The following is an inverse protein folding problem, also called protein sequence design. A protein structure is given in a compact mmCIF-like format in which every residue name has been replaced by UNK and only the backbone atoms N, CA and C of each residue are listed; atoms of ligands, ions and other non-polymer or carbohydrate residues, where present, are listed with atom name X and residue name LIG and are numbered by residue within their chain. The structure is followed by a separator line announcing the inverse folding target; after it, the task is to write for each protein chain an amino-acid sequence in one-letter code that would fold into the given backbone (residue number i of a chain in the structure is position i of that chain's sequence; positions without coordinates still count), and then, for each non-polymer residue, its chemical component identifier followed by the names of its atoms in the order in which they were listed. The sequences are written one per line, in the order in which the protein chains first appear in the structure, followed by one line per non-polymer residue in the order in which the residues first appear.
data_IF_334214028847
#
_entry.id   IF_334214028847
#
_cell.length_a   1.000
_cell.length_b   1.000
_cell.length_c   1.000
_cell.angle_alpha   90.00
_cell.angle_beta   90.00
_cell.angle_gamma   90.00
#
_symmetry.space_group_name_H-M   'P 1'
#
loop_
_entity.id
_entity.type
_entity.pdbx_description
1 polymer ?
#
# COMPACT_ATOMS: atom_id res chain seq x y z
N UNK A 1 -21.07 0.45 8.70
CA UNK A 1 -19.49 0.53 8.81
C UNK A 1 -19.27 0.54 10.65
N UNK A 2 -18.24 -0.23 10.81
CA UNK A 2 -17.79 -0.04 12.26
C UNK A 2 -17.85 1.65 12.85
N UNK A 3 -18.03 1.27 14.71
CA UNK A 3 -18.22 2.03 14.96
C UNK A 3 -17.20 3.53 15.37
N UNK A 4 -17.55 4.49 15.29
CA UNK A 4 -16.52 5.91 14.87
C UNK A 4 -16.61 7.31 15.92
N UNK A 5 -15.66 7.48 15.92
CA UNK A 5 -15.66 9.29 16.57
C UNK A 5 -14.96 10.12 15.60
N UNK A 6 -15.75 11.50 16.29
CA UNK A 6 -15.49 12.57 15.10
C UNK A 6 -14.63 13.15 16.11
N UNK A 7 -13.25 13.84 15.93
CA UNK A 7 -12.41 14.98 16.17
C UNK A 7 -12.11 15.86 15.42
N UNK A 8 -12.23 17.23 15.35
CA UNK A 8 -11.49 18.54 14.61
C UNK A 8 -10.14 18.12 14.46
N UNK A 9 -9.70 18.25 13.67
CA UNK A 9 -8.27 18.64 13.03
C UNK A 9 -7.67 19.94 12.73
N UNK A 10 -7.33 20.48 13.50
CA UNK A 10 -7.10 22.14 13.21
C UNK A 10 -8.76 22.66 12.52
N UNK A 11 -8.73 23.83 11.49
CA UNK A 11 -9.89 24.52 11.39
C UNK A 11 -10.29 24.13 10.06
N UNK A 12 -9.56 23.25 9.44
CA UNK A 12 -10.60 22.77 8.09
C UNK A 12 -10.00 21.05 7.39
N UNK A 13 -10.38 20.29 8.73
CA UNK A 13 -10.16 19.09 8.98
C UNK A 13 -11.27 18.05 9.86
N UNK A 14 -11.35 17.04 9.51
CA UNK A 14 -11.96 16.11 10.45
C UNK A 14 -11.40 15.03 10.95
N UNK A 15 -10.81 14.21 11.60
CA UNK A 15 -10.37 13.01 11.94
C UNK A 15 -11.68 12.23 11.99
N UNK A 16 -12.09 11.38 11.22
CA UNK A 16 -12.78 9.98 11.55
C UNK A 16 -12.34 8.67 12.43
N UNK A 17 -12.43 8.68 13.75
CA UNK A 17 -11.82 7.59 14.04
C UNK A 17 -12.28 6.56 14.36
N UNK A 18 -11.93 5.24 14.21
CA UNK A 18 -12.65 3.98 14.50
C UNK A 18 -11.19 3.13 15.76
N UNK A 19 -11.84 2.48 16.18
CA UNK A 19 -11.23 1.14 17.17
C UNK A 19 -9.88 1.33 17.50
N UNK A 20 -9.06 1.32 18.32
CA UNK A 20 -7.58 0.77 17.81
C UNK A 20 -7.19 -0.31 18.02
N UNK A 21 -7.38 -0.59 16.54
CA UNK A 21 -6.43 -1.75 16.11
C UNK A 21 -5.88 -1.27 14.83
N UNK A 22 -5.22 -2.30 14.32
CA UNK A 22 -4.50 -2.40 12.90
C UNK A 22 -5.95 -3.84 12.33
N UNK A 23 -6.73 -3.39 11.83
CA UNK A 23 -7.64 -4.74 11.54
C UNK A 23 -7.93 -4.33 9.95
N UNK A 24 -8.18 -5.25 9.19
CA UNK A 24 -8.84 -5.25 7.10
C UNK A 24 -10.07 -4.59 7.56
N UNK A 25 -10.87 -5.07 8.59
CA UNK A 25 -11.91 -4.94 8.52
C UNK A 25 -12.28 -3.04 8.99
N UNK A 26 -11.91 -2.65 9.40
CA UNK A 26 -11.34 -1.20 9.89
C UNK A 26 -10.92 -0.29 8.62
N UNK A 27 -9.89 -1.07 7.80
CA UNK A 27 -9.31 -0.39 6.66
C UNK A 27 -10.91 -0.44 5.47
N UNK A 28 -11.55 -1.58 5.60
CA UNK A 28 -12.22 -1.68 4.48
C UNK A 28 -13.34 -0.31 4.73
N UNK A 29 -13.95 -0.30 5.99
CA UNK A 29 -14.54 0.80 6.62
C UNK A 29 -14.20 2.10 6.07
N UNK A 30 -13.19 2.33 6.45
CA UNK A 30 -12.12 3.86 5.89
C UNK A 30 -12.67 3.76 4.46
N UNK A 31 -12.71 3.16 4.01
CA UNK A 31 -12.21 3.30 1.81
C UNK A 31 -13.54 3.12 1.41
N UNK A 32 -14.85 2.33 2.18
CA UNK A 32 -16.19 2.69 2.21
C UNK A 32 -16.40 4.02 2.13
N UNK A 33 -15.88 4.46 3.40
CA UNK A 33 -16.64 6.06 3.74
C UNK A 33 -16.11 7.25 2.70
N UNK A 34 -14.66 6.81 2.27
CA UNK A 34 -13.78 7.72 1.74
C UNK A 34 -14.70 7.48 0.35
N UNK A 35 -15.09 6.15 -0.28
CA UNK A 35 -15.95 6.52 -1.35
C UNK A 35 -17.34 6.82 -1.39
N UNK A 36 -17.72 6.57 -0.41
CA UNK A 36 -19.70 7.15 -0.24
C UNK A 36 -18.99 8.54 -0.46
N UNK A 37 -18.47 9.23 0.64
CA UNK A 37 -18.16 10.84 0.65
C UNK A 37 -18.18 11.37 -0.99
N UNK A 38 -17.11 10.18 -1.36
CA UNK A 38 -16.44 11.29 -3.12
C UNK A 38 -17.56 10.83 -3.61
N UNK A 39 -18.76 9.86 -3.74
CA UNK A 39 -19.95 9.68 -4.99
C UNK A 39 -21.16 10.93 -4.43
N UNK A 40 -21.03 11.19 -3.21
CA UNK A 40 -21.82 12.26 -2.57
C UNK A 40 -21.82 13.59 -3.17
N UNK A 41 -20.38 13.75 -3.64
CA UNK A 41 -19.83 15.52 -4.61
C UNK A 41 -20.35 16.57 -3.10
N UNK A 42 -19.80 16.23 -2.08
CA UNK A 42 -20.24 17.20 -1.38
C UNK A 42 -19.38 18.33 -1.25
N UNK A 43 -19.83 20.00 -1.87
CA UNK A 43 -19.44 20.92 -1.91
C UNK A 43 -18.59 21.52 -0.38
N UNK A 44 -17.01 21.32 -0.84
CA UNK A 44 -16.14 22.63 0.43
C UNK A 44 -15.58 20.82 0.80
N UNK A 45 -15.26 19.82 0.58
CA UNK A 45 -14.41 18.53 0.20
C UNK A 45 -13.32 18.95 -0.13
N UNK A 46 -11.87 18.93 0.22
CA UNK A 46 -11.01 19.37 -0.27
C UNK A 46 -9.76 18.42 -0.47
N UNK A 47 -9.69 17.30 0.41
CA UNK A 47 -9.27 16.12 0.51
C UNK A 47 -9.30 14.69 1.26
N UNK A 48 -8.98 13.43 1.33
CA UNK A 48 -8.62 12.67 1.95
C UNK A 48 -7.46 12.21 2.35
N UNK A 49 -7.55 11.80 3.59
CA UNK A 49 -5.91 10.73 3.77
C UNK A 49 -6.42 9.48 4.95
N UNK A 50 -6.77 8.67 4.47
CA UNK A 50 -7.05 7.33 4.74
C UNK A 50 -5.34 6.98 5.74
N UNK A 51 -5.77 6.30 6.76
CA UNK A 51 -4.36 5.72 7.63
C UNK A 51 -5.05 4.28 8.48
N UNK A 52 -4.07 3.69 9.31
CA UNK A 52 -4.11 2.77 9.89
C UNK A 52 -5.89 2.58 10.58
N UNK A 53 -6.66 3.36 11.29
CA UNK A 53 -7.80 3.75 12.16
C UNK A 53 -8.29 4.82 11.66
N UNK A 54 -8.10 5.88 11.27
CA UNK A 54 -8.18 7.14 10.68
C UNK A 54 -8.94 7.46 9.30
N UNK A 55 -9.84 7.92 8.87
CA UNK A 55 -10.26 8.64 7.87
C UNK A 55 -10.34 10.41 8.21
N UNK A 56 -9.13 11.36 7.45
CA UNK A 56 -9.04 12.28 7.54
C UNK A 56 -9.65 13.00 6.70
N UNK A 57 -10.62 13.73 6.93
CA UNK A 57 -11.61 14.50 5.32
C UNK A 57 -11.07 15.73 5.78
N UNK A 58 -10.51 16.11 4.62
CA UNK A 58 -10.80 17.96 4.39
C UNK A 58 -11.30 18.91 4.04
N UNK A 59 -11.28 19.73 4.50
CA UNK A 59 -12.62 20.53 4.43
C UNK A 59 -12.31 22.24 3.98
N UNK A 60 -12.81 22.89 3.20
CA UNK A 60 -12.68 24.70 3.42
C UNK A 60 -14.34 24.73 4.02
N UNK A 61 -13.71 25.63 5.43
CA UNK A 61 -14.42 26.26 6.67
C UNK A 61 -15.59 27.42 5.78
N UNK A 62 -15.21 27.78 4.39
CA UNK A 62 -16.25 28.68 3.68
C UNK A 62 -17.38 28.47 2.92
N UNK A 63 -17.14 27.12 2.55
CA UNK A 63 -17.85 26.26 1.60
C UNK A 63 -18.80 25.20 2.61
N UNK A 64 -18.65 24.96 3.64
CA UNK A 64 -18.92 23.94 4.97
C UNK A 64 -18.81 24.08 5.96
N UNK A 65 -19.84 24.37 6.80
CA UNK A 65 -19.37 24.53 7.95
C UNK A 65 -18.95 22.68 8.91
N UNK A 66 -18.48 22.77 9.95
CA UNK A 66 -18.28 20.73 10.81
C UNK A 66 -19.55 20.17 10.60
N UNK A 67 -20.23 21.18 11.55
CA UNK A 67 -21.03 20.48 11.66
C UNK A 67 -22.59 19.23 10.40
N UNK A 68 -21.99 20.79 9.25
CA UNK A 68 -22.32 20.49 7.62
C UNK A 68 -21.82 18.90 7.05
N UNK A 69 -20.03 18.96 7.35
CA UNK A 69 -19.31 17.82 7.29
C UNK A 69 -19.94 16.83 8.18
N UNK A 70 -19.91 16.92 9.70
CA UNK A 70 -20.34 16.05 9.95
C UNK A 70 -21.49 15.11 10.09
N UNK A 71 -23.02 15.48 8.92
CA UNK A 71 -23.80 15.28 9.06
C UNK A 71 -23.37 14.55 8.01
N UNK A 72 -22.59 14.74 6.66
CA UNK A 72 -22.20 13.95 5.60
C UNK A 72 -22.01 12.89 5.56
N UNK A 73 -21.00 13.01 6.66
CA UNK A 73 -19.71 11.68 7.27
C UNK A 73 -20.59 10.96 7.73
N UNK A 74 -21.98 11.38 8.90
CA UNK A 74 -23.04 9.99 9.14
C UNK A 74 -23.82 9.52 8.30
N UNK A 75 -24.13 10.49 6.74
CA UNK A 75 -25.18 9.72 5.97
C UNK A 75 -24.19 8.82 4.68
N UNK A 76 -22.96 9.00 5.02
CA UNK A 76 -22.18 8.69 4.35
C UNK A 76 -21.77 7.18 4.70
N UNK A 77 -21.39 6.68 6.24
CA UNK A 77 -21.25 5.31 6.97
C UNK A 77 -22.62 4.90 7.09
N UNK A 78 -24.01 5.44 6.58
CA UNK A 78 -25.18 4.79 6.25
C UNK A 78 -25.63 4.01 5.36
N UNK A 79 -25.01 5.11 4.31
CA UNK A 79 -24.72 3.89 2.86
C UNK A 79 -24.61 2.34 2.52
N UNK A 80 -25.55 1.81 1.98
CA UNK A 80 -24.65 0.11 2.14
C UNK A 80 -23.45 0.36 1.00
N UNK A 81 -22.22 -0.54 1.00
CA UNK A 81 -21.21 -0.97 0.40
C UNK A 81 -21.85 -1.19 -0.99
N UNK A 82 -21.19 0.18 -2.24
CA UNK A 82 -21.00 0.11 -3.25
C UNK A 82 -19.63 -0.79 -3.65
N UNK A 83 -18.72 -1.28 -2.53
CA UNK A 83 -18.10 -1.98 -2.66
C UNK A 83 -18.02 -3.73 -2.69
N UNK A 84 -19.38 -4.37 -2.73
CA UNK A 84 -19.54 -5.54 -3.05
C UNK A 84 -19.36 -6.39 -3.79
N UNK A 85 -18.23 -5.92 -4.49
CA UNK A 85 -17.99 -6.49 -6.15
C UNK A 85 -16.54 -5.89 -6.18
N UNK A 86 -15.84 -4.91 -5.05
CA UNK A 86 -14.35 -4.52 -5.43
C UNK A 86 -13.64 -5.86 -5.83
N UNK A 87 -12.80 -5.96 -7.26
CA UNK A 87 -12.12 -6.09 -7.24
C UNK A 87 -10.45 -6.32 -6.52
N UNK A 88 -9.76 -7.08 -5.81
CA UNK A 88 -8.51 -7.37 -5.22
C UNK A 88 -7.67 -7.11 -5.98
N UNK A 89 -6.84 -6.26 -6.14
CA UNK A 89 -5.92 -5.42 -6.96
C UNK A 89 -4.53 -5.64 -6.30
N UNK A 90 -3.65 -6.68 -6.94
CA UNK A 90 -2.68 -7.60 -6.13
C UNK A 90 -1.07 -6.89 -7.00
N UNK A 91 -0.68 -5.34 -6.59
CA UNK A 91 0.50 -5.26 -7.53
C UNK A 91 1.74 -5.93 -6.92
N UNK A 92 2.37 -6.75 -7.96
CA UNK A 92 3.71 -7.49 -8.46
C UNK A 92 4.73 -6.99 -8.25
N UNK A 93 5.77 -6.84 -7.67
CA UNK A 93 7.04 -5.91 -6.93
C UNK A 93 7.90 -7.07 -6.77
N UNK A 94 9.04 -7.33 -7.76
CA UNK A 94 10.25 -8.06 -7.83
C UNK A 94 11.58 -7.37 -6.83
N UNK A 95 11.69 -8.14 -5.91
CA UNK A 95 12.89 -7.95 -4.70
C UNK A 95 13.88 -8.65 -4.86
N UNK A 96 15.22 -8.54 -5.12
CA UNK A 96 16.41 -8.91 -4.66
C UNK A 96 16.32 -8.67 -3.17
N UNK A 97 17.02 -9.87 -2.86
CA UNK A 97 17.14 -10.29 -0.86
C UNK A 97 18.21 -10.26 -1.05
N UNK A 98 18.77 -9.66 0.29
CA UNK A 98 20.17 -10.03 1.02
C UNK A 98 21.41 -9.19 0.60
N UNK A 99 22.62 -9.82 0.67
CA UNK A 99 23.43 -8.98 0.13
C UNK A 99 23.89 -7.29 0.41
N UNK A 100 24.27 -6.77 -0.55
CA UNK A 100 23.89 -5.23 -0.86
C UNK A 100 22.65 -4.01 -1.09
N UNK A 101 21.66 -5.31 -1.43
CA UNK A 101 20.24 -5.13 -1.42
C UNK A 101 19.05 -5.16 -0.06
N UNK A 102 20.10 -6.21 0.95
CA UNK A 102 19.46 -6.24 2.33
C UNK A 102 20.63 -6.61 3.65
N UNK A 103 21.32 -4.81 3.92
CA UNK A 103 22.38 -5.43 4.81
C UNK A 103 21.82 -6.02 5.89
N UNK A 104 20.48 -5.89 6.40
CA UNK A 104 19.66 -5.77 7.30
C UNK A 104 19.55 -7.74 7.67
N UNK A 105 19.45 -8.21 6.76
CA UNK A 105 18.61 -9.36 6.47
C UNK A 105 18.92 -10.48 7.47
N UNK A 106 20.48 -10.58 7.18
CA UNK A 106 21.02 -11.48 8.69
C UNK A 106 20.70 -10.71 10.20
N UNK A 107 20.69 -9.58 10.26
CA UNK A 107 19.99 -9.05 11.47
C UNK A 107 18.43 -9.81 12.21
N UNK A 108 17.45 -9.27 11.07
CA UNK A 108 16.45 -10.04 11.08
C UNK A 108 16.39 -11.32 11.62
N UNK A 109 16.97 -12.40 10.57
CA UNK A 109 17.38 -14.01 10.91
C UNK A 109 17.49 -13.87 12.33
N UNK A 110 18.46 -13.33 12.84
CA UNK A 110 19.08 -13.66 13.90
C UNK A 110 18.14 -13.15 15.64
N UNK A 111 17.47 -12.54 14.65
CA UNK A 111 16.33 -11.90 16.06
C UNK A 111 15.03 -12.87 16.02
N UNK A 112 14.72 -13.44 14.46
CA UNK A 112 13.60 -14.12 14.57
C UNK A 112 13.90 -15.74 14.90
N UNK A 113 15.91 -15.98 14.80
CA UNK A 113 16.25 -16.99 15.29
C UNK A 113 15.72 -18.01 13.96
N UNK A 114 15.75 -17.75 12.83
CA UNK A 114 15.45 -18.59 11.66
C UNK A 114 16.53 -17.92 10.75
N UNK A 115 17.08 -19.01 9.58
CA UNK A 115 17.98 -18.43 8.62
C UNK A 115 17.26 -17.58 7.35
N UNK A 116 18.04 -16.79 7.14
CA UNK A 116 17.96 -15.72 5.84
C UNK A 116 16.99 -15.98 5.34
N UNK A 117 17.52 -17.30 4.58
CA UNK A 117 16.47 -18.25 3.46
C UNK A 117 15.38 -18.41 4.26
N UNK A 118 14.65 -18.22 5.16
CA UNK A 118 13.97 -18.58 5.98
C UNK A 118 12.92 -17.36 6.37
N UNK A 119 13.70 -16.58 6.27
CA UNK A 119 13.07 -15.39 6.27
C UNK A 119 12.78 -14.41 5.47
N UNK A 120 13.87 -14.69 4.58
CA UNK A 120 12.75 -14.54 2.47
C UNK A 120 11.74 -14.82 2.30
N UNK A 121 11.48 -16.38 2.08
CA UNK A 121 10.61 -17.09 2.15
C UNK A 121 9.11 -16.84 2.93
N UNK A 122 9.39 -16.60 4.20
CA UNK A 122 8.28 -15.96 4.94
C UNK A 122 7.74 -14.74 4.90
N UNK A 123 8.72 -13.87 4.11
CA UNK A 123 8.55 -12.31 3.93
C UNK A 123 7.60 -12.31 2.31
N UNK A 124 8.28 -13.21 1.05
CA UNK A 124 7.55 -12.93 -0.26
C UNK A 124 6.43 -13.82 0.28
N UNK A 125 6.12 -14.87 1.00
CA UNK A 125 4.79 -16.13 0.59
C UNK A 125 3.79 -14.93 0.70
N UNK A 126 3.63 -14.26 1.78
CA UNK A 126 1.75 -13.58 1.94
C UNK A 126 1.67 -12.14 0.79
N UNK A 127 0.23 -11.87 0.59
CA UNK A 127 0.05 -10.85 -0.13
C UNK A 127 -0.21 -10.00 0.99
N UNK A 128 0.18 -8.48 1.12
CA UNK A 128 0.45 -7.62 2.26
C UNK A 128 -0.80 -6.44 1.68
N UNK A 129 -1.94 -6.44 2.53
CA UNK A 129 -2.58 -5.34 2.26
C UNK A 129 -2.02 -3.77 2.66
N UNK A 130 -2.42 -2.91 2.01
CA UNK A 130 -1.27 -1.58 1.63
C UNK A 130 -2.91 -0.63 2.55
N UNK A 131 -2.07 -0.56 4.00
CA UNK A 131 -3.06 0.31 4.67
C UNK A 131 -3.43 1.95 4.87
N UNK A 132 -2.66 2.19 4.20
CA UNK A 132 -2.00 3.98 4.31
C UNK A 132 -0.81 3.83 3.05
N UNK A 133 -0.74 5.11 2.70
CA UNK A 133 0.63 5.80 2.15
C UNK A 133 0.58 7.31 2.52
N UNK A 134 2.27 7.19 3.10
CA UNK A 134 2.50 8.48 4.17
C UNK A 134 3.73 8.47 4.49
N UNK A 135 3.90 9.57 5.09
CA UNK A 135 5.62 9.93 5.60
C UNK A 135 6.60 9.88 4.06
N UNK A 136 6.37 9.43 2.97
CA UNK A 136 6.83 9.76 2.22
C UNK A 136 6.18 10.05 0.62
N UNK A 137 5.86 10.54 -0.67
CA UNK A 137 5.14 10.07 -1.21
C UNK A 137 5.52 8.90 -1.91
N UNK A 138 4.27 7.77 -2.06
CA UNK A 138 4.08 6.69 -2.45
C UNK A 138 4.83 5.22 -1.01
N UNK A 139 5.69 6.04 0.08
CA UNK A 139 5.52 5.39 0.95
C UNK A 139 4.62 4.45 1.37
N UNK A 140 4.58 3.09 1.15
CA UNK A 140 3.38 2.15 1.79
C UNK A 140 3.78 1.53 2.95
N UNK A 141 2.39 1.60 3.75
CA UNK A 141 2.52 0.94 4.91
C UNK A 141 2.01 -0.37 4.81
N UNK A 142 2.43 -1.15 5.10
CA UNK A 142 1.97 -2.85 4.64
C UNK A 142 1.44 -3.74 6.18
N UNK A 143 0.62 -4.24 6.22
CA UNK A 143 -0.10 -4.96 7.16
C UNK A 143 0.09 -6.25 6.83
N UNK A 144 -0.13 -7.37 7.69
CA UNK A 144 -0.05 -9.02 7.23
C UNK A 144 1.37 -9.68 7.43
N UNK A 145 2.68 -8.67 8.08
CA UNK A 145 3.65 -9.53 8.60
C UNK A 145 3.80 -10.70 9.28
N UNK A 146 4.58 -11.62 8.61
CA UNK A 146 4.58 -12.50 9.57
C UNK A 146 4.84 -12.17 11.11
N UNK A 147 4.40 -12.37 12.23
CA UNK A 147 4.77 -12.14 13.38
C UNK A 147 6.58 -12.67 13.78
N UNK A 148 6.64 -13.37 13.52
CA UNK A 148 8.05 -14.48 13.81
C UNK A 148 9.02 -13.34 13.19
N UNK A 149 8.87 -12.52 12.02
CA UNK A 149 9.70 -11.69 11.60
C UNK A 149 9.94 -10.46 12.22
N UNK A 150 8.59 -10.00 13.17
CA UNK A 150 8.94 -8.47 13.68
C UNK A 150 10.10 -8.27 14.77
N UNK A 151 10.31 -7.10 14.23
CA UNK A 151 12.52 -6.74 14.56
C UNK A 151 12.25 -5.28 14.36
N UNK A 152 12.55 -4.78 15.60
CA UNK A 152 12.94 -3.68 15.76
C UNK A 152 13.39 -2.62 14.96
N UNK A 153 13.42 -1.19 14.86
CA UNK A 153 13.87 -0.34 14.33
C UNK A 153 16.15 -0.51 14.57
N UNK A 154 16.22 0.02 13.72
CA UNK A 154 17.97 0.63 14.00
C UNK A 154 17.69 1.10 14.99
N UNK A 155 19.14 1.12 16.13
CA UNK A 155 18.88 1.91 17.09
C UNK A 155 19.08 2.84 17.05
N UNK A 156 20.63 3.28 15.84
CA UNK A 156 20.76 4.98 14.81
C UNK A 156 20.12 4.43 14.17
N UNK A 157 19.08 5.33 13.16
CA UNK A 157 18.87 5.53 11.71
C UNK A 157 20.22 5.83 11.10
N UNK A 158 19.20 5.11 9.89
CA UNK A 158 21.09 5.69 8.66
C UNK A 158 20.26 6.85 7.99
N UNK A 159 21.41 7.77 7.69
CA UNK A 159 21.04 9.09 7.00
C UNK A 159 20.49 9.07 5.50
N UNK A 160 20.67 7.74 5.02
CA UNK A 160 20.79 7.24 3.37
C UNK A 160 20.15 6.00 3.59
N UNK A 161 18.73 6.13 3.13
CA UNK A 161 18.60 5.05 2.67
C UNK A 161 17.88 4.91 0.85
N UNK A 162 18.34 3.86 -0.09
CA UNK A 162 18.88 4.31 -1.41
C UNK A 162 16.41 3.81 -1.50
N UNK A 163 16.35 4.46 -2.99
CA UNK A 163 15.17 4.05 -3.73
C UNK A 163 14.89 2.98 -3.40
N UNK A 164 13.58 2.32 -3.53
CA UNK A 164 13.67 1.08 -3.78
C UNK A 164 13.69 -0.02 -2.72
N UNK A 165 14.14 0.40 -1.45
CA UNK A 165 14.81 -0.41 -0.43
C UNK A 165 13.29 -1.00 0.62
N UNK A 166 13.74 -2.68 0.58
CA UNK A 166 12.27 -3.15 1.09
C UNK A 166 12.86 -3.16 2.84
N UNK A 167 11.74 -2.95 3.71
CA UNK A 167 12.72 -3.09 5.23
C UNK A 167 11.44 -3.43 5.73
N UNK A 168 11.64 -4.17 6.89
CA UNK A 168 10.88 -4.25 8.24
C UNK A 168 10.99 -3.30 9.42
N UNK A 169 10.10 -3.27 10.47
CA UNK A 169 10.21 -2.62 11.45
C UNK A 169 9.19 -2.67 12.52
N UNK A 170 9.36 -2.99 12.99
CA UNK A 170 8.40 -3.80 14.36
C UNK A 170 7.53 -4.87 13.25
N UNK A 171 6.44 -4.94 13.52
CA UNK A 171 5.38 -5.69 12.77
C UNK A 171 4.65 -5.55 11.38
N UNK A 172 5.89 -4.27 11.11
CA UNK A 172 5.20 -3.74 9.74
C UNK A 172 6.52 -4.05 8.45
N UNK A 173 6.33 -4.38 7.37
CA UNK A 173 6.95 -4.10 6.14
C UNK A 173 6.39 -3.04 5.34
N UNK A 174 7.74 -2.64 4.29
CA UNK A 174 7.22 -1.54 3.30
C UNK A 174 8.57 -1.37 2.80
N UNK A 175 8.16 -0.40 1.93
CA UNK A 175 9.04 0.00 0.88
C UNK A 175 9.31 1.44 0.60
N UNK A 176 10.85 2.04 0.87
CA UNK A 176 11.15 3.31 0.41
C UNK A 176 10.85 3.76 -1.20
N UNK A 177 10.02 4.50 -1.30
CA UNK A 177 9.87 4.61 -3.25
C UNK A 177 10.79 5.84 -3.29
N UNK A 178 11.36 7.18 -2.21
CA UNK A 178 12.65 7.62 -2.92
C UNK A 178 13.63 7.97 -1.75
N UNK A 179 14.91 8.49 -1.92
CA UNK A 179 16.11 8.34 -1.09
C UNK A 179 15.69 8.91 0.12
N UNK A 180 15.85 8.58 1.64
CA UNK A 180 15.36 9.26 2.85
C UNK A 180 16.67 8.64 4.04
N UNK A 181 16.86 9.51 5.04
CA UNK A 181 16.99 9.16 6.04
C UNK A 181 15.40 7.60 6.81
N UNK A 182 16.34 6.95 7.14
CA UNK A 182 15.41 5.86 8.31
C UNK A 182 16.01 4.57 8.92
N UNK A 183 15.27 3.79 9.77
CA UNK A 183 15.63 3.65 10.83
C UNK A 183 14.79 1.77 10.29
N UNK A 184 14.65 0.65 9.56
CA UNK A 184 14.33 -0.16 9.38
C UNK A 184 15.50 -1.10 8.70
N UNK A 185 15.06 -2.19 9.28
CA UNK A 185 16.20 -3.28 8.76
C UNK A 185 15.55 -3.39 6.94
N UNK A 186 16.81 -2.76 6.52
CA UNK A 186 16.48 -2.99 5.08
C UNK A 186 17.14 -4.94 4.46
N UNK A 187 15.95 -5.52 3.83
CA UNK A 187 15.90 -6.63 3.95
C UNK A 187 16.71 -7.15 2.27
N UNK A 188 15.78 -6.03 1.16
CA UNK A 188 15.82 -6.33 -0.04
C UNK A 188 15.88 -4.99 -0.86
N UNK A 189 15.63 -5.24 -2.02
CA UNK A 189 15.80 -3.71 -3.00
C UNK A 189 14.71 -4.42 -4.13
N UNK A 190 13.73 -2.98 -4.61
CA UNK A 190 12.92 -3.86 -5.69
C UNK A 190 13.78 -2.54 -6.73
N UNK A 191 13.73 -2.96 -8.06
CA UNK A 191 14.44 -2.04 -8.92
C UNK A 191 13.38 -0.88 -10.01
N UNK A 192 12.17 -1.39 -9.25
CA UNK A 192 11.04 -0.01 -9.89
C UNK A 192 10.99 0.89 -9.38
N UNK A 193 10.87 2.09 -10.15
CA UNK A 193 10.43 3.84 -9.87
C UNK A 193 9.01 3.68 -8.97
N UNK A 194 8.85 3.70 -7.95
CA UNK A 194 7.74 3.50 -7.14
C UNK A 194 7.06 5.21 -6.86
N UNK A 195 7.38 5.85 -7.14
CA UNK A 195 7.19 7.19 -7.18
C UNK A 195 7.49 7.95 -8.78
N UNK A 196 6.62 8.31 -9.44
CA UNK A 196 6.58 8.63 -10.96
C UNK A 196 5.62 9.84 -11.14
N UNK A 197 6.36 11.14 -10.64
CA UNK A 197 5.38 12.77 -10.54
C UNK A 197 4.79 13.59 -11.53
N UNK A 198 5.72 12.40 -12.78
CA UNK A 198 5.08 13.65 -14.01
C UNK A 198 4.61 12.62 -14.57
N UNK A 199 3.75 11.72 -13.91
CA UNK A 199 2.55 10.70 -14.82
C UNK A 199 1.04 10.84 -14.03
N UNK A 200 -0.20 10.72 -14.39
CA UNK A 200 -0.91 10.87 -14.44
C UNK A 200 -1.11 10.09 -13.20
N UNK A 201 -1.09 8.54 -13.16
CA UNK A 201 -1.30 8.06 -12.02
C UNK A 201 0.50 7.90 -11.29
N UNK A 202 0.41 8.72 -10.63
CA UNK A 202 2.48 8.57 -10.18
C UNK A 202 2.69 7.45 -9.01
N UNK A 203 1.17 6.37 -8.77
CA UNK A 203 1.75 5.14 -8.19
C UNK A 203 1.11 4.19 -9.03
N UNK A 204 1.89 3.08 -8.58
CA UNK A 204 1.56 1.60 -9.15
C UNK A 204 0.02 0.75 -8.21
N UNK A 205 -0.19 1.68 -6.92
CA UNK A 205 -1.07 1.09 -5.68
C UNK A 205 -1.87 2.53 -5.36
N UNK A 206 -2.81 1.95 -4.72
CA UNK A 206 -3.59 2.50 -3.93
C UNK A 206 -3.59 2.13 -2.75
N UNK A 207 -3.60 2.97 -1.28
CA UNK A 207 -4.85 2.17 -0.33
C UNK A 207 -5.87 1.71 -0.35
N UNK A 208 -5.71 0.11 0.24
CA UNK A 208 -6.65 -0.91 0.07
C UNK A 208 -6.08 -2.10 -0.89
N UNK A 209 -5.32 -1.50 -1.92
CA UNK A 209 -4.50 -2.83 -3.06
C UNK A 209 -3.72 -3.69 -1.85
N UNK A 210 -2.90 -5.00 -2.81
CA UNK A 210 -1.94 -5.64 -1.91
C UNK A 210 -0.85 -5.72 -2.59
N UNK A 211 -0.22 -5.74 -2.04
CA UNK A 211 1.47 -6.26 -2.54
C UNK A 211 2.13 -7.52 -2.11
N UNK A 212 2.49 -7.85 -3.21
CA UNK A 212 2.92 -9.34 -3.35
C UNK A 212 4.31 -8.81 -3.63
N UNK A 213 5.17 -9.87 -2.94
CA UNK A 213 7.45 -9.70 -3.30
C UNK A 213 7.31 -10.67 -4.31
N UNK A 214 7.78 -10.51 -5.90
CA UNK A 214 8.45 -11.41 -6.14
C UNK A 214 9.55 -11.82 -5.94
N UNK A 215 10.47 -12.53 -5.25
CA UNK A 215 11.88 -12.91 -4.89
C UNK A 215 12.02 -12.90 -6.54
N UNK A 216 13.76 -11.95 -7.03
CA UNK A 216 14.09 -11.88 -7.84
C UNK A 216 15.91 -12.24 -7.43
N UNK A 217 16.73 -12.61 -8.63
CA UNK A 217 17.95 -13.01 -8.44
C UNK A 217 18.64 -11.96 -9.11
N UNK A 218 20.16 -11.66 -8.45
CA UNK A 218 20.90 -10.57 -8.82
C UNK A 218 20.47 -10.19 -10.11
N UNK A 219 21.10 -10.80 -11.20
CA UNK A 219 20.88 -10.87 -12.63
C UNK A 219 19.73 -10.35 -13.31
N UNK A 220 18.61 -11.18 -12.57
CA UNK A 220 17.46 -10.49 -13.03
C UNK A 220 16.88 -8.98 -12.56
N UNK A 221 17.31 -8.61 -11.01
CA UNK A 221 16.94 -7.29 -10.84
C UNK A 221 17.46 -6.33 -12.03
N UNK A 222 19.14 -6.73 -12.38
CA UNK A 222 19.93 -5.77 -13.17
C UNK A 222 18.98 -5.71 -14.33
N UNK A 223 18.50 -7.11 -15.05
CA UNK A 223 18.11 -6.51 -16.36
C UNK A 223 16.46 -5.70 -16.05
N UNK A 224 15.64 -6.09 -14.60
CA UNK A 224 14.30 -5.46 -15.00
C UNK A 224 14.47 -3.89 -14.95
N UNK A 225 15.97 -3.53 -13.55
CA UNK A 225 16.32 -2.15 -13.44
C UNK A 225 16.42 -1.81 -14.95
N UNK A 226 17.01 -2.05 -16.05
CA UNK A 226 17.44 -1.87 -17.43
C UNK A 226 16.68 -1.13 -18.09
N UNK A 227 14.81 -2.26 -18.20
CA UNK A 227 13.94 -2.17 -18.97
C UNK A 227 12.86 -0.48 -18.12
N UNK A 228 12.81 -0.71 -16.69
CA UNK A 228 12.64 0.27 -15.99
C UNK A 228 13.28 1.85 -16.57
N UNK A 229 14.32 1.40 -16.36
CA UNK A 229 15.29 3.06 -16.89
C UNK A 229 15.02 3.11 -18.40
N UNK A 230 14.81 2.25 -19.41
CA UNK A 230 14.11 2.68 -20.97
C UNK A 230 12.84 2.45 -20.89
N UNK A 231 11.79 2.94 -19.85
CA UNK A 231 10.49 2.43 -19.62
C UNK A 231 9.76 1.57 -20.58
N UNK A 232 10.55 0.12 -20.19
CA UNK A 232 10.13 -0.86 -21.18
C UNK A 232 9.58 -1.52 -20.31
N UNK A 233 9.43 -1.61 -18.87
CA UNK A 233 8.93 -2.53 -17.67
C UNK A 233 7.47 -2.12 -17.74
N UNK A 234 6.71 -3.08 -17.61
CA UNK A 234 5.47 -3.15 -17.06
C UNK A 234 5.47 -3.76 -16.02
N UNK A 235 4.52 -2.99 -14.77
CA UNK A 235 4.76 -3.80 -13.31
C UNK A 235 2.97 -4.47 -13.73
N UNK A 236 3.43 -5.96 -13.19
CA UNK A 236 2.28 -6.96 -13.59
C UNK A 236 1.01 -7.05 -12.08
N UNK A 237 0.00 -6.28 -12.42
CA UNK A 237 -1.22 -6.34 -11.76
C UNK A 237 -2.34 -7.27 -11.86
N UNK A 238 -2.53 -8.10 -10.76
CA UNK A 238 -3.51 -9.10 -10.82
C UNK A 238 -5.16 -8.45 -10.46
N UNK A 239 -6.03 -9.09 -10.72
CA UNK A 239 -7.18 -8.41 -10.45
C UNK A 239 -7.98 -9.45 -10.10
N UNK A 240 -8.27 -10.14 -8.53
CA UNK A 240 -9.21 -11.40 -8.18
C UNK A 240 -10.08 -10.70 -8.01
N UNK A 241 -11.56 -11.12 -8.59
CA UNK A 241 -12.89 -10.90 -8.46
C UNK A 241 -13.42 -11.54 -6.68
N UNK A 242 -13.95 -10.66 -6.17
CA UNK A 242 -14.46 -11.55 -4.77
C UNK A 242 -16.02 -11.94 -5.33
N UNK A 243 -15.67 -13.43 -4.79
CA UNK A 243 -17.10 -14.20 -4.94
C UNK A 243 -17.05 -14.27 -3.33
N UNK A 244 -19.05 -14.05 -2.78
CA UNK A 244 -19.20 -14.09 -1.69
C UNK A 244 -18.85 -15.73 -1.03
N UNK A 245 -18.69 -16.43 -1.53
CA UNK A 245 -18.71 -17.98 -0.99
C UNK A 245 -17.18 -18.33 -1.13
N UNK A 246 -16.28 -17.44 0.10
CA UNK A 246 -14.93 -17.77 0.82
C UNK A 246 -13.93 -18.37 -0.67
N UNK A 247 -14.20 -19.58 -1.90
CA UNK A 247 -13.73 -19.81 -2.82
C UNK A 247 -12.67 -18.84 -3.68
N UNK A 248 -11.21 -19.58 -4.38
CA UNK A 248 -10.68 -18.51 -4.86
C UNK A 248 -10.81 -19.15 -6.07
N UNK A 249 -11.76 -18.53 -7.05
CA UNK A 249 -11.31 -19.19 -8.51
C UNK A 249 -10.60 -18.32 -9.13
N UNK A 250 -9.17 -19.22 -9.64
CA UNK A 250 -8.09 -18.04 -10.26
C UNK A 250 -9.00 -18.46 -11.85
N UNK A 251 -8.94 -16.37 -12.39
CA UNK A 251 -9.45 -16.62 -13.15
C UNK A 251 -7.80 -15.67 -14.19
N UNK A 252 -6.85 -16.15 -14.42
CA UNK A 252 -5.87 -15.63 -15.42
C UNK A 252 -6.56 -14.94 -16.52
N UNK A 253 -6.92 -13.65 -16.62
CA UNK A 253 -6.84 -12.64 -18.20
C UNK A 253 -5.89 -12.52 -18.83
N UNK A 254 -5.16 -13.13 -19.39
CA UNK A 254 -4.65 -12.75 -20.75
C UNK A 254 -5.14 -11.49 -21.24
N UNK A 255 -5.09 -10.47 -21.45
CA UNK A 255 -5.47 -9.59 -22.70
C UNK A 255 -4.38 -9.80 -23.29
N UNK A 256 -5.01 -10.55 -24.46
CA UNK A 256 -4.05 -10.20 -26.24
C UNK A 256 -5.04 -9.23 -26.99
N UNK A 257 -4.08 -8.39 -27.22
CA UNK A 257 -4.83 -7.53 -28.00
C UNK A 257 -4.00 -7.63 -29.18
N UNK A 258 -4.09 -8.76 -29.82
CA UNK A 258 -3.56 -8.92 -31.02
C UNK A 258 -4.37 -8.28 -32.47
N UNK A 259 -3.48 -7.16 -32.93
CA UNK A 259 -4.48 -6.67 -33.97
C UNK A 259 -3.35 -6.53 -35.19
N UNK A 260 -3.34 -7.21 -35.69
CA UNK A 260 -2.42 -7.54 -36.93
C UNK A 260 -3.28 -7.43 -38.28
N UNK A 261 -3.54 -6.46 -39.03
CA UNK A 261 -3.84 -6.35 -40.40
C UNK A 261 -3.16 -6.15 -41.26
N UNK A 262 -2.70 -7.10 -41.41
CA UNK A 262 -1.75 -7.51 -43.05
C UNK A 262 -2.68 -8.23 -44.39
N UNK A 263 -3.07 -6.85 -44.83
CA UNK A 263 -3.98 -7.07 -46.38
C UNK A 263 -2.45 -6.97 -47.27
N UNK A 264 -2.66 -7.50 -48.59
CA UNK A 264 -1.37 -7.58 -49.75
C UNK A 264 -0.14 -8.08 -49.69
#
# INVERSE_FOLDING_TARGET
LDEYKLYPAGDCAINVTFSNRVDPQINRSIQQLQENLRSMQQTGITGFVPAFRTLTVFYDPILVTFEQLERAIHQASLKASTLQTQAIRIVHIPVCYGKDFGPDLKNVANHAKLTPREVVKRHYQPNYLIYMLGFLPGFVYLGGLDPQLATPRLATPRLKIEPGAVGIAGEQTGIYPIESPGGWQIIGQTPLRLFQPDQDEPFYYHAGDYIHFDPVSDFEYQQIKKMVDEGHYQVYIETRKVTEDGDSSDTAGITDDGSGSGKN
#
